data_IF_450016458064
#
_entry.id   IF_450016458064
#
_cell.length_a   1.000
_cell.length_b   1.000
_cell.length_c   1.000
_cell.angle_alpha   90.00
_cell.angle_beta   90.00
_cell.angle_gamma   90.00
#
_symmetry.space_group_name_H-M   'P 1'
#
loop_
_entity.id
_entity.type
_entity.pdbx_description
1 polymer ?
#
# COMPACT_ATOMS: atom_id res chain seq x y z
N UNK A 1 26.89 27.82 -5.48
CA UNK A 1 27.28 28.00 -6.52
C UNK A 1 28.13 27.24 -6.84
N UNK A 2 28.30 26.24 -8.10
CA UNK A 2 29.39 24.89 -8.39
C UNK A 2 30.67 25.47 -8.08
N UNK A 3 31.51 25.09 -7.67
CA UNK A 3 32.94 25.30 -7.68
C UNK A 3 33.80 25.30 -8.70
N UNK A 4 32.79 24.92 -10.28
CA UNK A 4 33.68 24.91 -11.24
C UNK A 4 33.02 26.68 -11.72
N UNK A 5 31.57 27.26 -11.24
CA UNK A 5 31.67 28.49 -11.88
C UNK A 5 32.20 29.77 -10.68
N UNK A 6 32.51 29.44 -9.69
CA UNK A 6 33.22 29.77 -8.66
C UNK A 6 34.91 30.08 -9.30
N UNK A 7 35.37 28.77 -9.92
CA UNK A 7 36.89 28.99 -10.44
C UNK A 7 36.93 29.59 -11.44
N UNK A 8 36.10 29.41 -12.48
CA UNK A 8 36.00 30.85 -13.61
C UNK A 8 35.79 32.16 -13.26
N UNK A 9 35.01 32.66 -12.38
CA UNK A 9 34.71 33.54 -11.93
C UNK A 9 36.60 34.30 -11.33
N UNK A 10 37.36 33.36 -10.79
CA UNK A 10 38.59 33.47 -9.96
C UNK A 10 39.97 33.74 -11.42
N UNK A 11 39.22 32.96 -12.37
CA UNK A 11 40.29 32.98 -13.92
C UNK A 11 40.02 33.58 -14.41
N UNK A 12 38.75 34.80 -14.68
CA UNK A 12 38.26 35.97 -15.29
C UNK A 12 39.02 37.19 -14.36
N UNK A 13 38.78 37.24 -12.84
CA UNK A 13 39.27 38.32 -12.55
C UNK A 13 40.98 38.32 -12.83
N UNK A 14 41.57 36.83 -12.74
CA UNK A 14 43.19 36.79 -12.46
C UNK A 14 43.44 37.30 -13.77
N UNK A 15 42.77 37.02 -14.86
CA UNK A 15 42.69 37.37 -16.42
C UNK A 15 42.60 38.64 -16.43
N UNK A 16 41.78 39.55 -15.99
CA UNK A 16 41.62 41.23 -15.82
C UNK A 16 42.57 41.73 -15.36
N UNK A 17 42.76 41.36 -14.15
CA UNK A 17 44.32 41.40 -13.19
C UNK A 17 45.77 41.37 -14.46
N UNK A 18 45.80 40.69 -15.04
CA UNK A 18 47.21 40.43 -16.05
C UNK A 18 47.19 41.18 -17.11
N UNK A 19 45.57 41.45 -17.81
CA UNK A 19 45.60 42.51 -18.77
C UNK A 19 45.61 43.90 -18.71
N UNK A 20 45.28 44.32 -17.09
CA UNK A 20 45.31 45.28 -16.70
C UNK A 20 47.28 45.59 -16.32
N UNK A 21 47.44 44.82 -15.45
CA UNK A 21 48.80 44.89 -15.46
C UNK A 21 49.49 45.04 -16.56
N UNK A 22 49.41 44.59 -18.04
CA UNK A 22 50.21 44.10 -19.05
C UNK A 22 49.76 45.37 -19.86
N UNK A 23 48.59 46.74 -19.70
CA UNK A 23 48.14 47.02 -20.84
C UNK A 23 48.80 47.59 -21.61
N UNK A 24 50.28 48.16 -21.44
CA UNK A 24 51.36 48.59 -22.67
C UNK A 24 51.32 47.61 -23.87
N UNK A 25 51.67 45.85 -23.44
CA UNK A 25 51.81 45.50 -24.53
C UNK A 25 49.80 44.60 -25.29
N UNK A 26 48.78 45.07 -24.46
CA UNK A 26 47.42 44.89 -25.20
C UNK A 26 47.40 46.14 -26.20
N UNK A 27 47.57 47.08 -25.66
CA UNK A 27 47.90 48.23 -26.52
C UNK A 27 48.69 48.33 -27.68
N UNK A 28 49.91 47.56 -28.05
CA UNK A 28 50.71 47.77 -29.07
C UNK A 28 50.27 46.88 -30.72
N UNK A 29 50.12 48.40 -31.71
CA UNK A 29 49.57 48.11 -33.08
C UNK A 29 50.14 47.32 -34.04
N UNK A 30 49.56 46.36 -34.35
CA UNK A 30 50.46 45.35 -34.97
C UNK A 30 49.58 45.14 -36.56
N UNK A 31 49.90 45.52 -37.24
CA UNK A 31 49.24 44.81 -38.95
C UNK A 31 48.70 43.41 -38.86
N UNK A 32 47.46 42.99 -38.89
CA UNK A 32 46.40 42.22 -38.80
C UNK A 32 46.07 41.58 -40.13
N UNK A 33 46.55 40.21 -40.52
CA UNK A 33 45.56 40.09 -41.69
C UNK A 33 44.27 39.26 -41.24
N UNK A 34 43.20 39.61 -41.52
CA UNK A 34 41.95 39.55 -41.44
C UNK A 34 41.47 38.60 -42.69
N UNK A 35 42.03 37.28 -42.90
CA UNK A 35 41.91 36.04 -43.91
C UNK A 35 42.35 36.76 -45.66
N UNK A 36 41.14 38.08 -45.90
CA UNK A 36 41.26 38.66 -47.00
C UNK A 36 42.07 39.99 -46.92
N UNK A 37 41.73 40.70 -45.86
CA UNK A 37 42.34 42.01 -45.94
C UNK A 37 43.48 42.25 -44.75
N UNK A 38 44.27 43.34 -44.90
CA UNK A 38 44.96 43.60 -43.41
C UNK A 38 44.30 45.23 -42.71
N UNK A 39 44.61 44.67 -41.70
CA UNK A 39 43.92 45.74 -40.87
C UNK A 39 45.13 46.45 -39.38
N UNK A 40 45.30 47.30 -39.48
CA UNK A 40 46.21 47.98 -38.08
C UNK A 40 45.63 48.04 -37.18
N UNK A 41 45.73 47.33 -35.81
CA UNK A 41 44.71 47.80 -34.75
C UNK A 41 45.78 46.96 -33.74
N UNK A 42 44.96 47.28 -32.43
CA UNK A 42 45.96 46.46 -31.27
C UNK A 42 45.03 45.55 -31.30
N UNK A 43 46.09 44.29 -31.40
CA UNK A 43 45.81 42.79 -31.36
C UNK A 43 45.40 42.52 -30.21
N UNK A 44 45.89 43.16 -28.94
CA UNK A 44 46.03 42.29 -27.74
C UNK A 44 44.37 42.81 -26.93
N UNK A 45 43.60 43.86 -27.70
CA UNK A 45 42.69 44.66 -27.26
C UNK A 45 41.56 44.06 -28.00
N UNK A 46 41.76 43.63 -29.12
CA UNK A 46 41.10 42.67 -30.32
C UNK A 46 40.79 41.28 -29.84
N UNK A 47 41.74 40.38 -29.35
CA UNK A 47 41.49 39.60 -28.30
C UNK A 47 41.27 39.57 -27.67
N UNK A 48 41.10 40.18 -26.40
CA UNK A 48 40.90 40.18 -24.95
C UNK A 48 39.04 40.70 -25.29
N UNK A 49 38.48 41.43 -26.19
CA UNK A 49 36.89 41.57 -26.70
C UNK A 49 36.40 40.47 -26.98
N UNK A 50 37.25 40.04 -27.92
CA UNK A 50 36.40 38.69 -28.02
C UNK A 50 36.56 37.61 -26.98
N UNK A 51 37.41 37.06 -26.59
CA UNK A 51 37.43 36.34 -25.20
C UNK A 51 36.73 37.02 -24.37
N UNK A 52 36.38 38.09 -23.43
CA UNK A 52 35.51 38.58 -22.86
C UNK A 52 34.25 38.55 -23.31
N UNK A 53 33.62 38.56 -24.72
CA UNK A 53 32.10 37.97 -25.17
C UNK A 53 32.14 36.86 -24.88
N UNK A 54 33.61 36.11 -25.03
CA UNK A 54 32.42 34.57 -25.30
C UNK A 54 32.84 33.92 -23.92
N UNK A 55 33.29 34.62 -22.95
CA UNK A 55 33.35 34.41 -21.66
C UNK A 55 31.72 34.60 -20.85
N UNK A 56 31.22 35.73 -21.31
CA UNK A 56 30.06 36.23 -20.76
C UNK A 56 28.89 35.63 -21.37
N UNK A 57 29.00 34.88 -23.05
CA UNK A 57 27.75 34.29 -23.06
C UNK A 57 28.06 33.10 -22.61
N UNK A 58 29.17 32.40 -22.40
CA UNK A 58 28.87 31.07 -21.77
C UNK A 58 28.91 31.19 -20.08
N UNK A 59 28.95 32.26 -19.47
CA UNK A 59 27.96 32.12 -18.26
C UNK A 59 27.02 32.42 -18.15
N UNK A 60 26.56 33.34 -18.90
CA UNK A 60 25.18 33.65 -19.21
C UNK A 60 24.28 32.13 -19.52
N UNK A 61 24.53 31.44 -20.44
CA UNK A 61 24.59 29.77 -20.83
C UNK A 61 24.27 29.18 -19.39
N UNK A 62 25.88 29.17 -18.61
CA UNK A 62 25.44 27.86 -17.57
C UNK A 62 24.85 28.58 -16.83
N UNK A 63 24.81 29.69 -16.33
CA UNK A 63 23.83 30.39 -14.85
C UNK A 63 21.69 30.24 -15.11
N UNK A 64 21.82 30.47 -17.07
CA UNK A 64 20.68 30.10 -17.11
C UNK A 64 19.85 28.48 -16.47
N UNK A 65 20.86 27.84 -17.64
CA UNK A 65 21.18 25.98 -17.26
C UNK A 65 20.66 25.57 -15.90
N UNK A 66 21.44 26.40 -15.40
CA UNK A 66 21.06 25.76 -13.81
C UNK A 66 20.26 26.56 -13.23
N UNK A 67 19.37 27.70 -13.26
CA UNK A 67 18.21 27.96 -12.80
C UNK A 67 16.79 27.27 -13.18
N UNK A 68 16.72 26.82 -14.75
CA UNK A 68 16.30 26.37 -15.23
C UNK A 68 15.84 24.79 -14.96
N UNK A 69 17.23 24.06 -14.61
CA UNK A 69 17.21 22.98 -14.29
C UNK A 69 16.61 22.66 -12.52
N UNK A 70 16.89 23.64 -11.74
CA UNK A 70 16.48 24.29 -10.32
C UNK A 70 14.76 24.27 -10.15
N UNK A 71 13.85 25.30 -11.20
CA UNK A 71 12.92 25.20 -11.22
C UNK A 71 12.41 24.13 -11.43
N UNK A 72 12.40 23.02 -12.87
CA UNK A 72 11.97 22.32 -12.89
C UNK A 72 12.17 20.94 -12.06
N UNK A 73 13.09 20.71 -10.92
CA UNK A 73 13.85 20.12 -10.12
C UNK A 73 11.99 20.78 -8.66
N UNK A 74 12.12 21.67 -8.62
CA UNK A 74 10.59 22.46 -7.60
C UNK A 74 9.45 22.02 -8.44
N UNK A 75 9.16 22.21 -9.71
CA UNK A 75 8.08 21.48 -10.22
C UNK A 75 7.85 19.74 -9.86
N UNK A 76 9.08 19.22 -10.60
CA UNK A 76 8.68 17.61 -10.14
C UNK A 76 8.60 18.00 -8.70
N UNK A 77 8.84 18.03 -8.00
CA UNK A 77 8.73 17.83 -6.36
C UNK A 77 7.12 18.38 -5.70
N UNK A 78 6.77 19.12 -6.09
CA UNK A 78 5.10 19.95 -6.20
C UNK A 78 4.34 18.60 -6.38
N UNK A 79 4.34 18.48 -7.85
CA UNK A 79 3.49 17.26 -8.82
C UNK A 79 3.57 16.31 -7.69
N UNK A 80 5.06 15.70 -7.29
CA UNK A 80 5.45 14.13 -6.15
C UNK A 80 4.38 14.70 -4.45
N UNK A 81 4.48 15.66 -4.62
CA UNK A 81 3.56 16.14 -3.23
C UNK A 81 2.17 16.00 -3.24
N UNK A 82 1.83 16.60 -4.65
CA UNK A 82 0.07 16.33 -4.84
C UNK A 82 -0.31 14.82 -5.44
N UNK A 83 0.60 14.53 -5.97
CA UNK A 83 0.02 13.10 -6.16
C UNK A 83 0.05 12.36 -4.84
N UNK A 84 1.03 12.20 -4.18
CA UNK A 84 1.78 11.31 -2.34
C UNK A 84 0.20 11.76 -1.90
N UNK A 85 -0.19 13.64 -1.86
CA UNK A 85 -1.57 13.86 -1.29
C UNK A 85 -2.61 12.81 -1.60
N UNK A 86 -2.66 12.82 -2.80
CA UNK A 86 -4.05 12.37 -3.79
C UNK A 86 -4.09 10.50 -3.13
N UNK A 87 -2.77 9.65 -3.43
CA UNK A 87 -2.63 8.55 -2.93
C UNK A 87 -3.35 8.44 -1.22
N UNK A 88 -2.30 9.55 -0.72
CA UNK A 88 -2.75 9.27 1.08
C UNK A 88 -4.35 9.68 1.11
N UNK A 89 -4.97 10.06 0.84
CA UNK A 89 -6.64 10.61 0.91
C UNK A 89 -7.19 9.16 0.03
N UNK A 90 -6.66 8.91 -1.16
CA UNK A 90 -7.24 7.66 -1.32
C UNK A 90 -6.75 6.13 -0.57
N UNK A 91 -6.20 6.41 0.32
CA UNK A 91 -5.65 5.02 1.18
C UNK A 91 -6.56 5.15 2.43
N UNK A 92 -7.03 6.58 2.56
CA UNK A 92 -7.80 7.13 3.75
C UNK A 92 -9.49 6.68 3.98
N UNK A 93 -9.65 6.72 2.35
CA UNK A 93 -10.35 6.19 1.87
C UNK A 93 -11.13 4.80 1.99
N UNK A 94 -10.11 4.14 1.58
CA UNK A 94 -10.10 2.85 1.45
C UNK A 94 -9.95 1.89 2.97
N UNK A 95 -9.11 2.92 3.85
CA UNK A 95 -8.93 2.09 5.41
C UNK A 95 -10.30 2.66 6.00
N UNK A 96 -10.70 3.53 5.71
CA UNK A 96 -12.18 3.84 5.93
C UNK A 96 -13.62 2.96 5.79
N UNK A 97 -13.66 2.74 4.22
CA UNK A 97 -14.55 1.52 3.72
C UNK A 97 -13.91 0.45 4.80
N UNK A 98 -12.49 -0.09 4.61
CA UNK A 98 -12.73 -1.42 5.44
C UNK A 98 -12.92 -1.95 6.58
N UNK A 99 -12.83 -0.16 7.12
CA UNK A 99 -12.97 -0.02 8.94
C UNK A 99 -14.58 -0.38 9.10
N UNK A 100 -15.51 0.60 8.52
CA UNK A 100 -16.73 0.34 7.97
C UNK A 100 -17.65 -1.13 7.68
N UNK A 101 -16.66 -1.88 6.82
CA UNK A 101 -16.77 -3.12 6.72
C UNK A 101 -16.53 -3.78 7.73
N UNK A 102 -15.51 -3.85 8.40
CA UNK A 102 -15.07 -5.02 9.33
C UNK A 102 -16.31 -4.61 10.53
N UNK A 103 -16.44 -3.30 10.91
CA UNK A 103 -17.80 -2.67 11.82
C UNK A 103 -19.02 -3.73 11.72
N UNK A 104 -19.14 -3.63 10.45
CA UNK A 104 -20.32 -3.99 9.95
C UNK A 104 -20.48 -6.04 10.06
N UNK A 105 -19.03 -6.76 9.34
CA UNK A 105 -19.27 -7.60 9.98
C UNK A 105 -18.87 -7.98 11.62
N UNK A 106 -18.20 -7.35 12.31
CA UNK A 106 -18.52 -7.59 13.47
C UNK A 106 -19.95 -7.18 14.32
N UNK A 107 -20.43 -6.04 14.24
CA UNK A 107 -21.58 -6.14 14.12
C UNK A 107 -22.98 -7.45 14.15
N UNK A 108 -22.54 -7.88 12.58
CA UNK A 108 -22.96 -9.38 12.00
C UNK A 108 -23.10 -10.36 12.70
N UNK A 109 -21.58 -10.61 13.48
CA UNK A 109 -21.12 -11.70 14.45
C UNK A 109 -21.98 -11.19 16.19
N UNK A 110 -22.01 -10.00 16.14
CA UNK A 110 -22.56 -9.93 17.20
C UNK A 110 -23.96 -10.05 17.78
N UNK A 111 -25.13 -9.73 16.24
CA UNK A 111 -26.19 -9.81 16.16
C UNK A 111 -26.07 -11.64 16.26
N UNK A 112 -25.47 -11.95 15.71
CA UNK A 112 -25.15 -13.87 15.62
C UNK A 112 -25.06 -14.62 17.14
N UNK A 113 -24.69 -13.84 18.40
CA UNK A 113 -24.59 -14.44 19.70
C UNK A 113 -24.84 -13.51 20.61
N UNK A 114 -25.84 -13.60 22.18
CA UNK A 114 -25.94 -15.13 22.49
C UNK A 114 -27.71 -15.49 22.31
N UNK A 115 -28.41 -14.86 22.07
CA UNK A 115 -29.97 -15.31 21.65
C UNK A 115 -30.37 -16.27 20.81
N UNK A 116 -29.32 -16.43 19.30
CA UNK A 116 -29.58 -17.46 18.61
C UNK A 116 -29.18 -18.66 18.99
N UNK A 117 -27.86 -18.77 19.97
CA UNK A 117 -27.04 -19.49 20.45
C UNK A 117 -27.57 -20.34 21.60
N UNK A 118 -28.50 -19.70 22.43
CA UNK A 118 -29.29 -19.91 23.72
C UNK A 118 -30.63 -20.07 22.86
N UNK A 119 -31.15 -20.13 21.57
CA UNK A 119 -32.61 -20.39 21.38
C UNK A 119 -32.04 -22.23 20.45
N UNK A 120 -30.66 -22.39 20.11
CA UNK A 120 -30.61 -23.05 19.43
C UNK A 120 -30.02 -24.54 20.67
N UNK A 121 -29.95 -24.15 21.57
CA UNK A 121 -29.52 -24.72 22.71
C UNK A 121 -30.49 -25.07 23.90
N UNK A 122 -31.62 -24.51 23.44
CA UNK A 122 -32.88 -24.50 24.33
C UNK A 122 -33.23 -26.21 23.19
N UNK A 123 -33.56 -25.61 22.11
CA UNK A 123 -34.29 -26.86 20.99
C UNK A 123 -33.28 -27.92 21.36
N UNK A 124 -32.50 -27.82 21.29
CA UNK A 124 -31.39 -29.05 21.78
C UNK A 124 -31.95 -30.04 22.60
N UNK A 125 -31.83 -29.03 24.19
CA UNK A 125 -32.27 -29.23 25.74
C UNK A 125 -33.60 -30.19 25.27
N UNK A 126 -35.10 -29.68 24.87
CA UNK A 126 -36.37 -30.10 24.55
C UNK A 126 -36.01 -31.29 23.78
N UNK A 127 -35.19 -30.95 22.85
CA UNK A 127 -35.48 -32.90 21.78
C UNK A 127 -34.50 -33.72 22.62
N UNK A 128 -33.35 -33.63 23.87
CA UNK A 128 -32.83 -34.95 24.73
C UNK A 128 -33.91 -35.18 25.55
N UNK A 129 -34.74 -34.22 25.89
CA UNK A 129 -36.00 -34.53 26.89
C UNK A 129 -37.24 -35.58 26.09
N UNK A 130 -37.56 -34.94 25.35
CA UNK A 130 -38.48 -35.53 24.06
C UNK A 130 -37.90 -37.23 24.29
N UNK A 131 -36.71 -37.37 23.73
CA UNK A 131 -36.01 -38.97 23.74
C UNK A 131 -35.98 -39.67 24.55
N UNK A 132 -35.78 -38.89 25.89
CA UNK A 132 -35.60 -40.03 27.16
C UNK A 132 -37.24 -40.37 27.97
N UNK A 133 -37.89 -39.65 27.54
CA UNK A 133 -39.54 -39.37 27.89
C UNK A 133 -40.00 -40.85 26.90
N UNK A 134 -39.62 -40.90 25.46
CA UNK A 134 -39.94 -41.94 24.46
C UNK A 134 -38.99 -43.15 25.08
N UNK A 135 -38.00 -43.29 25.00
CA UNK A 135 -37.47 -44.21 25.99
C UNK A 135 -37.52 -45.04 26.95
N UNK A 136 -38.07 -44.12 27.70
CA UNK A 136 -38.52 -44.67 28.83
C UNK A 136 -39.83 -45.18 28.82
N UNK A 137 -40.66 -44.96 27.71
CA UNK A 137 -41.80 -45.68 27.38
C UNK A 137 -41.91 -46.85 26.66
N UNK A 138 -40.68 -47.00 25.61
CA UNK A 138 -40.65 -47.99 25.11
C UNK A 138 -39.69 -49.26 25.69
N UNK A 139 -39.48 -48.90 27.08
CA UNK A 139 -39.06 -49.48 27.96
C UNK A 139 -39.75 -50.22 29.20
N UNK A 140 -40.67 -48.94 29.28
CA UNK A 140 -42.10 -49.35 30.07
C UNK A 140 -43.05 -51.11 29.21
N UNK A 141 -42.72 -50.41 28.01
CA UNK A 141 -43.63 -51.53 26.78
C UNK A 141 -43.18 -52.72 26.80
N UNK A 142 -41.34 -52.84 26.33
CA UNK A 142 -40.58 -53.91 26.29
C UNK A 142 -40.53 -54.26 27.72
N UNK A 143 -40.86 -53.93 28.80
CA UNK A 143 -40.97 -54.49 29.85
C UNK A 143 -42.65 -55.27 30.18
N UNK A 144 -43.74 -54.43 30.04
CA UNK A 144 -45.19 -54.97 30.10
C UNK A 144 -45.08 -56.46 28.94
N UNK A 145 -44.24 -56.24 27.72
CA UNK A 145 -44.23 -57.06 26.83
C UNK A 145 -43.75 -58.37 27.18
N UNK A 146 -42.36 -58.23 27.86
CA UNK A 146 -41.34 -59.55 28.91
C UNK A 146 -42.22 -59.92 29.73
N UNK A 147 -43.05 -59.29 30.41
CA UNK A 147 -43.61 -59.24 31.58
C UNK A 147 -45.21 -60.69 31.65
N UNK A 148 -46.11 -59.92 29.86
CA UNK A 148 -46.84 -60.52 29.30
C UNK A 148 -46.13 -62.19 28.99
N UNK A 149 -45.08 -62.09 28.03
CA UNK A 149 -44.52 -63.23 27.24
C UNK A 149 -43.76 -64.59 28.72
N UNK A 150 -43.67 -63.61 29.79
CA UNK A 150 -42.86 -64.87 30.71
C UNK A 150 -44.62 -65.28 31.47
N UNK A 151 -45.08 -64.34 31.65
CA UNK A 151 -46.76 -65.06 32.03
C UNK A 151 -46.91 -66.11 31.12
N UNK A 152 -47.34 -65.96 29.41
CA UNK A 152 -47.88 -67.10 28.66
C UNK A 152 -46.75 -68.29 28.82
N UNK A 153 -45.30 -68.11 29.19
CA UNK A 153 -44.71 -68.93 29.26
C UNK A 153 -44.94 -69.88 30.70
N UNK A 154 -45.08 -69.03 31.60
CA UNK A 154 -45.51 -69.90 32.86
C UNK A 154 -46.66 -70.57 32.90
N UNK A 155 -47.51 -70.04 31.94
CA UNK A 155 -49.53 -70.49 31.71
C UNK A 155 -49.01 -71.89 31.10
N UNK A 156 -47.68 -71.82 29.91
CA UNK A 156 -47.97 -73.17 29.24
C UNK A 156 -46.64 -74.06 30.23
N UNK A 157 -45.87 -73.52 30.96
CA UNK A 157 -45.22 -74.96 31.84
C UNK A 157 -46.39 -75.13 33.42
N UNK A 158 -47.23 -74.69 33.34
CA UNK A 158 -47.54 -75.02 34.62
C UNK A 158 -49.40 -75.45 33.94
N UNK A 159 -50.06 -74.97 32.94
CA UNK A 159 -51.09 -75.50 32.52
C UNK A 159 -51.06 -76.82 31.32
N UNK A 160 -49.82 -77.17 31.22
CA UNK A 160 -49.68 -78.62 30.44
C UNK A 160 -49.93 -79.91 31.75
N UNK A 161 -50.68 -79.91 32.78
CA UNK A 161 -51.14 -81.31 33.28
C UNK A 161 -52.21 -80.89 33.65
N UNK A 162 -53.52 -80.03 33.10
CA UNK A 162 -55.14 -80.55 32.98
C UNK A 162 -55.53 -80.72 32.18
N UNK A 163 -55.52 -81.54 30.77
CA UNK A 163 -56.41 -82.23 30.39
C UNK A 163 -57.36 -83.49 30.26
N UNK A 164 -58.50 -83.28 30.90
CA UNK A 164 -59.07 -84.46 30.94
C UNK A 164 -59.48 -84.74 29.33
N UNK A 165 -59.63 -86.64 29.55
CA UNK A 165 -60.01 -86.60 28.19
C UNK A 165 -61.21 -86.95 28.00
N UNK A 166 -61.68 -86.74 26.59
CA UNK A 166 -63.34 -86.69 26.30
C UNK A 166 -64.05 -87.84 26.53
N UNK A 167 -65.42 -87.27 26.66
CA UNK A 167 -66.31 -89.09 26.83
C UNK A 167 -67.01 -88.76 25.47
N UNK A 168 -66.88 -90.04 25.29
CA UNK A 168 -68.24 -90.43 24.06
C UNK A 168 -69.73 -89.79 24.22
#
# INVERSE_FOLDING_TARGET
MRGRNVFLLVLIVAMAVFAWRNWAVFSEEKTLSLFFTQITAPFGIVMLTIMAVLVAIYFMYTVGLETAALLEVKRYARELLAARKLADEAEASRFSELKKWLEGELAGLKAQSPTGLEARLQAIAERIDRLEDELREDIEKAGNTLAAYIGELEDQITGQDRHPPPPR
#
